data_IF_064357919894
#
_entry.id   IF_064357919894
#
_cell.length_a   1.000
_cell.length_b   1.000
_cell.length_c   1.000
_cell.angle_alpha   90.00
_cell.angle_beta   90.00
_cell.angle_gamma   90.00
#
_symmetry.space_group_name_H-M   'P 1'
#
loop_
_entity.id
_entity.type
_entity.pdbx_description
1 polymer ?
#
# COMPACT_ATOMS: atom_id res chain seq x y z
N UNK A 1 -12.15 16.69 17.14
CA UNK A 1 -13.19 14.89 17.22
C UNK A 1 -11.82 14.07 16.41
N UNK A 2 -11.12 13.80 17.70
CA UNK A 2 -10.06 12.72 17.43
C UNK A 2 -9.96 11.53 16.30
N UNK A 3 -11.17 11.11 16.41
CA UNK A 3 -11.49 9.81 15.21
C UNK A 3 -11.90 9.77 14.50
N UNK A 4 -12.43 11.06 13.60
CA UNK A 4 -12.11 12.02 12.28
C UNK A 4 -11.25 12.10 11.58
N UNK A 5 -10.61 12.59 12.32
CA UNK A 5 -9.04 13.00 12.57
C UNK A 5 -7.92 11.66 12.16
N UNK A 6 -8.02 10.94 12.56
CA UNK A 6 -7.48 9.27 12.42
C UNK A 6 -7.88 8.93 11.41
N UNK A 7 -9.18 8.71 11.05
CA UNK A 7 -10.08 7.76 9.91
C UNK A 7 -9.52 9.13 9.07
N UNK A 8 -9.38 10.02 8.80
CA UNK A 8 -8.46 10.74 7.50
C UNK A 8 -7.19 10.81 7.11
N UNK A 9 -6.49 10.40 8.15
CA UNK A 9 -5.09 10.13 8.39
C UNK A 9 -4.85 8.62 7.97
N UNK A 10 -5.70 7.88 7.87
CA UNK A 10 -6.05 6.52 7.52
C UNK A 10 -5.97 6.43 6.20
N UNK A 11 -7.35 7.23 5.61
CA UNK A 11 -7.59 7.25 4.27
C UNK A 11 -6.43 7.42 3.41
N UNK A 12 -5.36 8.60 4.04
CA UNK A 12 -4.72 8.88 3.28
C UNK A 12 -3.56 7.90 3.42
N UNK A 13 -3.28 7.31 4.25
CA UNK A 13 -2.31 6.30 4.11
C UNK A 13 -2.56 4.98 3.20
N UNK A 14 -3.95 4.71 3.15
CA UNK A 14 -4.15 3.96 2.25
C UNK A 14 -3.90 4.43 0.36
N UNK A 15 -4.57 5.34 0.63
CA UNK A 15 -4.60 6.03 -1.01
C UNK A 15 -2.58 6.43 -0.75
N UNK A 16 -1.77 6.80 -0.37
CA UNK A 16 -0.23 6.93 -0.44
C UNK A 16 0.10 5.84 -0.46
N UNK A 17 -0.11 4.42 -0.07
CA UNK A 17 0.55 3.19 -0.30
C UNK A 17 -0.01 2.55 -1.82
N UNK A 18 -1.19 2.95 -2.44
CA UNK A 18 -1.24 2.70 -3.82
C UNK A 18 -0.90 3.46 -4.88
N UNK A 19 -0.55 4.81 -4.47
CA UNK A 19 -0.10 5.93 -5.37
C UNK A 19 1.31 5.60 -5.53
N UNK A 20 1.79 5.64 -4.32
CA UNK A 20 3.59 4.80 -4.38
C UNK A 20 3.79 3.61 -5.12
N UNK A 21 2.85 2.55 -5.48
CA UNK A 21 2.97 1.22 -5.45
C UNK A 21 2.66 1.44 -7.00
N UNK A 22 1.60 1.81 -7.59
CA UNK A 22 1.23 2.22 -8.71
C UNK A 22 2.55 3.35 -9.87
N UNK A 23 2.76 4.54 -9.22
CA UNK A 23 3.59 5.45 -9.80
C UNK A 23 5.57 4.55 -9.92
N UNK A 24 5.48 3.83 -9.03
CA UNK A 24 6.21 2.23 -8.89
C UNK A 24 6.52 1.51 -10.09
N UNK A 25 5.61 1.16 -10.42
CA UNK A 25 5.32 -0.14 -11.15
C UNK A 25 4.44 0.39 -13.09
N UNK A 26 3.90 1.19 -13.20
CA UNK A 26 3.09 1.43 -14.06
C UNK A 26 4.46 2.11 -15.36
N UNK A 27 3.76 1.09 -16.42
CA UNK A 27 4.82 0.92 -17.69
C UNK A 27 4.45 2.56 -18.10
N UNK A 28 3.40 3.09 -18.92
CA UNK A 28 3.01 4.04 -19.53
C UNK A 28 2.80 5.47 -18.59
N UNK A 29 3.73 5.84 -18.00
CA UNK A 29 3.74 7.60 -17.37
C UNK A 29 3.51 8.21 -18.94
N UNK A 30 2.34 8.61 -19.19
CA UNK A 30 2.07 10.02 -20.05
C UNK A 30 2.61 10.97 -19.16
N UNK A 31 3.00 12.21 -19.13
CA UNK A 31 3.44 13.41 -18.65
C UNK A 31 1.96 13.50 -17.40
N UNK A 32 2.94 13.68 -16.55
CA UNK A 32 1.74 13.71 -15.08
C UNK A 32 1.04 15.23 -15.36
N UNK A 33 -0.52 14.78 -15.56
CA UNK A 33 -0.98 15.98 -15.94
C UNK A 33 -2.44 15.84 -14.62
N UNK A 34 -2.15 15.20 -13.91
CA UNK A 34 -2.39 15.12 -12.69
C UNK A 34 -2.14 16.06 -11.57
N UNK A 35 -3.45 16.32 -10.68
CA UNK A 35 -2.95 16.67 -9.34
C UNK A 35 -1.92 16.27 -8.73
N UNK A 36 -1.58 16.69 -8.13
CA UNK A 36 0.17 16.24 -7.01
C UNK A 36 -0.96 16.45 -5.16
N UNK A 37 -0.45 14.85 -5.24
CA UNK A 37 -0.51 14.60 -3.19
C UNK A 37 0.40 15.02 -2.75
N UNK A 38 0.64 15.66 -1.86
CA UNK A 38 1.63 16.13 -0.74
C UNK A 38 1.45 15.74 0.98
N UNK A 39 0.50 14.34 1.02
CA UNK A 39 0.29 14.08 2.25
C UNK A 39 1.85 13.31 2.20
N UNK A 40 1.95 13.17 3.83
CA UNK A 40 3.16 12.42 4.24
C UNK A 40 4.41 13.35 3.91
N UNK A 41 4.64 15.03 3.27
CA UNK A 41 6.04 15.36 3.00
C UNK A 41 6.53 14.89 1.95
N UNK A 42 5.40 14.24 1.11
CA UNK A 42 6.01 13.46 0.08
C UNK A 42 5.25 13.92 -1.10
N UNK A 43 5.76 14.56 -2.70
CA UNK A 43 4.99 14.65 -3.44
C UNK A 43 4.93 13.34 -4.62
N UNK A 44 3.58 12.86 -5.03
CA UNK A 44 3.13 11.77 -5.91
C UNK A 44 2.08 12.39 -6.78
N UNK A 45 1.78 11.99 -8.02
CA UNK A 45 0.94 12.32 -8.67
C UNK A 45 -0.02 11.45 -8.38
N UNK A 46 -0.96 11.97 -8.44
CA UNK A 46 -2.37 10.94 -8.17
C UNK A 46 -2.80 10.18 -9.18
N UNK A 47 -2.47 9.11 -9.25
CA UNK A 47 -2.76 7.98 -9.76
C UNK A 47 -4.30 8.48 -10.39
N UNK A 48 -4.48 7.78 -11.48
CA UNK A 48 -5.93 7.58 -11.98
C UNK A 48 -6.26 6.41 -12.88
N UNK A 49 -5.80 5.54 -12.61
CA UNK A 49 -6.61 4.06 -12.71
C UNK A 49 -8.08 4.33 -13.11
N UNK A 50 -8.79 4.11 -13.67
CA UNK A 50 -10.22 4.70 -13.86
C UNK A 50 -11.17 3.68 -12.57
N UNK A 51 -11.22 4.50 -11.45
CA UNK A 51 -12.60 3.43 -10.11
C UNK A 51 -11.63 3.44 -9.16
N UNK A 52 -10.25 3.67 -9.43
CA UNK A 52 -9.88 3.17 -7.97
C UNK A 52 -10.38 4.17 -6.92
N UNK A 53 -10.39 5.44 -6.45
CA UNK A 53 -10.94 6.39 -6.12
C UNK A 53 -11.82 5.90 -5.22
N UNK A 54 -13.03 5.40 -5.99
CA UNK A 54 -14.45 4.54 -5.69
C UNK A 54 -14.51 3.38 -4.47
N UNK A 55 -13.06 2.31 -5.39
CA UNK A 55 -12.46 1.33 -4.18
C UNK A 55 -12.13 1.57 -2.81
N UNK A 56 -11.40 2.98 -2.90
CA UNK A 56 -10.14 3.55 -1.64
C UNK A 56 -11.78 4.46 -0.78
N UNK A 57 -12.83 4.64 -1.37
CA UNK A 57 -13.88 5.41 -0.26
C UNK A 57 -14.32 4.35 1.15
N UNK A 58 -14.45 3.33 0.88
CA UNK A 58 -14.52 2.37 1.50
C UNK A 58 -13.58 2.37 3.31
N UNK A 59 -12.71 3.03 2.72
CA UNK A 59 -11.72 3.29 3.99
C UNK A 59 -11.45 4.45 4.64
N UNK A 60 -12.59 5.41 3.99
CA UNK A 60 -12.64 6.95 4.73
C UNK A 60 -13.25 6.97 6.03
N UNK A 61 -13.74 5.71 6.47
CA UNK A 61 -14.24 5.81 8.15
C UNK A 61 -14.11 4.20 8.56
N UNK A 62 -13.22 3.45 8.64
CA UNK A 62 -12.21 2.25 8.93
C UNK A 62 -12.47 1.50 10.00
N UNK A 63 -12.67 2.94 11.09
CA UNK A 63 -12.69 3.16 12.69
C UNK A 63 -14.24 2.29 12.90
N UNK A 64 -15.19 2.56 12.20
CA UNK A 64 -16.75 2.58 11.64
C UNK A 64 -17.26 1.67 11.31
N UNK A 65 -15.99 0.16 10.91
CA UNK A 65 -16.25 -0.66 9.84
C UNK A 65 -16.43 -1.81 10.92
N UNK A 66 -17.21 -3.17 10.96
CA UNK A 66 -17.05 -3.98 11.29
C UNK A 66 -15.72 -5.27 11.28
N UNK A 67 -15.24 -5.57 12.03
CA UNK A 67 -14.17 -6.70 12.00
C UNK A 67 -15.12 -7.97 11.30
N UNK A 68 -14.08 -8.69 10.60
CA UNK A 68 -12.74 -8.01 9.76
C UNK A 68 -12.64 -7.29 8.76
N UNK A 69 -12.02 -5.97 9.59
CA UNK A 69 -11.92 -4.84 8.48
C UNK A 69 -11.37 -5.37 7.19
N UNK A 70 -11.70 -4.52 5.84
CA UNK A 70 -11.15 -4.71 4.81
C UNK A 70 -9.59 -4.41 4.78
N UNK A 71 -9.11 -5.10 4.31
CA UNK A 71 -7.74 -5.40 3.97
C UNK A 71 -7.41 -4.48 2.32
N UNK A 72 -6.14 -3.54 2.33
CA UNK A 72 -5.84 -3.24 0.61
C UNK A 72 -4.80 -3.88 0.62
N UNK A 73 -5.16 -5.10 -0.69
CA UNK A 73 -4.05 -5.92 -1.31
C UNK A 73 -4.29 -5.21 -2.69
N UNK A 74 -2.73 -5.14 -3.56
CA UNK A 74 -2.63 -4.37 -4.39
C UNK A 74 -1.71 -5.48 -5.23
N UNK A 75 -1.87 -6.07 -6.04
CA UNK A 75 -1.24 -7.26 -6.92
C UNK A 75 -0.44 -6.53 -8.10
N UNK A 76 0.77 -6.62 -8.12
CA UNK A 76 1.97 -6.36 -9.74
C UNK A 76 1.78 -7.04 -10.09
N UNK A 77 1.30 -7.10 -11.58
CA UNK A 77 1.42 -8.57 -12.38
C UNK A 77 2.04 -7.86 -13.93
N UNK A 78 2.79 -8.98 -14.18
CA UNK A 78 3.31 -8.71 -15.33
C UNK A 78 2.15 -9.39 -16.73
N UNK A 79 1.79 -8.55 -17.46
CA UNK A 79 1.50 -9.01 -18.35
C UNK A 79 1.74 -9.33 -19.70
N UNK A 80 1.35 -10.76 -19.89
CA UNK A 80 2.10 -10.99 -21.22
C UNK A 80 1.12 -11.47 -22.26
N UNK A 81 1.59 -10.81 -23.66
CA UNK A 81 0.67 -10.88 -24.91
C UNK A 81 0.83 -12.45 -25.57
N UNK A 82 -0.58 -12.67 -25.85
CA UNK A 82 -0.46 -14.02 -26.91
C UNK A 82 -0.10 -14.57 -27.24
N UNK A 83 0.79 -13.87 -28.34
CA UNK A 83 1.73 -14.09 -29.33
C UNK A 83 3.38 -14.55 -28.59
N UNK A 84 3.43 -14.13 -27.14
CA UNK A 84 4.73 -14.41 -26.68
C UNK A 84 5.13 -15.35 -25.89
N UNK A 85 6.32 -15.93 -26.06
CA UNK A 85 6.73 -17.42 -25.04
C UNK A 85 7.28 -16.73 -23.83
N UNK A 86 6.88 -16.66 -22.76
CA UNK A 86 7.25 -15.95 -21.17
C UNK A 86 8.85 -17.25 -21.08
N UNK A 87 9.86 -16.72 -20.68
CA UNK A 87 10.77 -17.81 -20.39
C UNK A 87 11.67 -16.96 -18.98
N UNK A 88 11.95 -17.90 -18.13
CA UNK A 88 12.44 -17.53 -16.97
C UNK A 88 14.07 -17.72 -17.65
N UNK A 89 14.77 -16.81 -17.16
CA UNK A 89 16.26 -16.23 -18.02
C UNK A 89 17.12 -17.02 -17.34
N UNK A 90 17.19 -17.12 -15.51
CA UNK A 90 18.22 -18.01 -14.99
C UNK A 90 17.86 -20.07 -15.04
N UNK A 91 16.98 -19.90 -15.42
CA UNK A 91 16.62 -21.70 -15.15
C UNK A 91 16.25 -22.25 -16.44
N UNK A 92 16.28 -21.18 -17.90
CA UNK A 92 15.78 -21.32 -18.94
C UNK A 92 14.23 -21.98 -19.05
N UNK A 93 13.83 -22.10 -18.30
CA UNK A 93 11.97 -22.60 -18.06
C UNK A 93 10.90 -21.93 -19.09
N UNK A 94 10.69 -22.83 -19.85
CA UNK A 94 9.38 -21.80 -20.62
C UNK A 94 8.20 -22.02 -19.66
N UNK A 95 7.91 -20.65 -19.49
CA UNK A 95 6.80 -20.75 -18.46
C UNK A 95 5.19 -20.80 -19.93
N UNK A 96 4.58 -21.49 -19.80
CA UNK A 96 3.16 -22.06 -20.88
C UNK A 96 2.65 -20.96 -20.33
N UNK A 97 1.79 -20.30 -22.11
CA UNK A 97 1.24 -19.54 -21.43
C UNK A 97 -0.55 -20.14 -21.37
N UNK A 98 -0.78 -20.06 -20.15
CA UNK A 98 -2.40 -20.40 -19.80
C UNK A 98 -2.54 -19.10 -19.42
N UNK A 99 -1.27 -18.87 -18.46
CA UNK A 99 -1.62 -17.36 -17.51
C UNK A 99 -0.94 -16.58 -18.34
N UNK A 100 -2.27 -15.50 -18.63
CA UNK A 100 -2.15 -14.14 -19.39
C UNK A 100 -1.15 -13.08 -18.21
N UNK A 101 -1.39 -13.62 -17.19
CA UNK A 101 -0.95 -12.55 -15.79
C UNK A 101 -0.05 -13.16 -15.23
N UNK A 102 1.05 -12.74 -14.54
CA UNK A 102 2.15 -13.46 -14.08
C UNK A 102 2.23 -12.41 -12.71
N UNK A 103 1.99 -12.79 -11.81
CA UNK A 103 2.26 -12.47 -10.19
C UNK A 103 3.69 -12.19 -9.90
N UNK A 104 3.94 -10.76 -9.55
CA UNK A 104 5.36 -10.35 -9.41
C UNK A 104 5.41 -9.83 -8.09
N UNK A 105 4.06 -9.18 -7.77
CA UNK A 105 4.71 -8.63 -6.23
C UNK A 105 2.56 -8.59 -5.95
N UNK A 106 2.97 -8.92 -4.38
CA UNK A 106 1.80 -8.00 -3.43
C UNK A 106 1.63 -7.60 -2.29
N UNK A 107 1.27 -6.56 -1.88
CA UNK A 107 0.96 -5.71 -1.03
C UNK A 107 0.11 -5.79 -0.52
N UNK A 108 0.23 -6.02 1.11
CA UNK A 108 -0.97 -5.97 1.56
C UNK A 108 -1.28 -4.63 2.83
N UNK A 109 -2.07 -4.08 3.34
CA UNK A 109 -2.45 -3.19 4.42
C UNK A 109 -3.24 -3.43 5.05
N UNK A 110 -2.90 -3.67 6.36
CA UNK A 110 -3.78 -4.11 6.60
C UNK A 110 -4.23 -3.14 8.63
N UNK A 111 -5.70 -3.30 8.47
CA UNK A 111 -6.10 -2.44 9.61
C UNK A 111 -5.95 -3.45 10.83
N UNK A 112 -5.74 -3.01 12.33
CA UNK A 112 -5.57 -4.15 13.66
C UNK A 112 -6.43 -2.98 13.95
N UNK A 113 -7.75 -3.44 14.85
CA UNK A 113 -7.94 -2.74 16.14
C UNK A 113 -7.65 -3.34 17.26
N UNK A 114 -6.58 -4.34 17.21
CA UNK A 114 -6.17 -5.36 18.50
C UNK A 114 -5.15 -4.96 18.84
N UNK A 115 -4.49 -4.45 19.83
CA UNK A 115 -3.57 -4.55 20.47
C UNK A 115 -2.51 -5.88 20.17
N UNK A 116 -1.83 -6.45 19.17
CA UNK A 116 -1.17 -7.54 19.19
C UNK A 116 0.19 -7.70 20.49
N UNK A 117 0.15 -8.72 21.04
CA UNK A 117 0.89 -8.63 21.86
C UNK A 117 2.21 -8.49 21.17
N UNK A 118 2.44 -7.32 21.68
CA UNK A 118 3.91 -6.42 21.47
C UNK A 118 5.41 -7.92 21.16
N UNK A 119 5.17 -8.37 20.20
CA UNK A 119 6.37 -10.07 19.83
C UNK A 119 7.80 -8.81 20.43
N UNK A 120 8.31 -9.24 21.38
CA UNK A 120 9.45 -9.25 22.16
C UNK A 120 9.45 -8.25 23.32
N UNK A 121 8.40 -7.88 24.21
CA UNK A 121 8.08 -7.01 24.94
C UNK A 121 7.75 -7.70 26.45
N UNK A 122 8.31 -8.35 27.30
CA UNK A 122 7.77 -9.38 28.72
C UNK A 122 6.90 -8.80 29.38
N UNK A 123 6.03 -9.48 29.80
CA UNK A 123 4.17 -9.95 29.90
C UNK A 123 4.54 -8.48 31.82
N UNK A 124 5.59 -8.33 32.04
CA UNK A 124 5.37 -7.25 33.53
C UNK A 124 4.37 -6.21 33.89
N UNK A 125 4.32 -5.41 32.57
CA UNK A 125 3.99 -3.89 32.40
C UNK A 125 2.42 -4.09 32.09
N UNK A 126 1.67 -4.84 32.67
CA UNK A 126 -0.08 -4.85 32.05
C UNK A 126 -1.02 -4.20 33.12
N UNK A 127 -0.35 -2.76 32.95
CA UNK A 127 -0.77 -1.73 34.54
C UNK A 127 -0.61 -0.16 33.71
N UNK A 128 -0.52 -0.13 32.67
CA UNK A 128 -0.63 1.47 31.98
C UNK A 128 -1.82 1.64 30.78
N UNK A 129 -3.06 2.47 31.03
CA UNK A 129 -4.07 2.85 30.36
C UNK A 129 -3.21 3.06 28.63
N UNK A 130 -3.74 2.05 27.91
CA UNK A 130 -2.84 2.12 26.98
C UNK A 130 -3.26 3.19 25.95
N UNK A 131 -2.56 4.24 25.79
CA UNK A 131 -2.71 5.52 25.30
C UNK A 131 -2.74 5.44 23.80
N UNK A 132 -3.69 5.28 23.01
CA UNK A 132 -3.69 5.61 21.93
C UNK A 132 -3.26 6.29 21.11
N UNK A 133 -1.50 6.36 20.38
CA UNK A 133 -1.38 7.23 19.60
C UNK A 133 -1.93 8.37 19.15
N UNK A 134 -1.74 9.52 19.47
CA UNK A 134 -2.18 10.89 19.19
C UNK A 134 -1.93 11.05 17.62
N UNK A 135 -3.15 11.51 17.12
CA UNK A 135 -3.14 11.57 15.55
C UNK A 135 -1.99 12.48 14.69
N UNK A 136 -1.15 13.33 15.20
CA UNK A 136 0.14 13.84 15.01
C UNK A 136 1.03 12.75 15.35
N UNK A 137 1.09 11.84 15.98
CA UNK A 137 2.67 10.84 16.19
C UNK A 137 2.23 9.47 14.84
N UNK A 138 1.29 9.43 14.78
CA UNK A 138 0.05 8.38 13.40
C UNK A 138 0.63 8.90 12.53
N UNK A 139 0.63 10.40 11.89
CA UNK A 139 1.07 10.70 10.56
C UNK A 139 2.54 10.95 11.05
N UNK A 140 3.32 11.18 11.60
CA UNK A 140 4.48 11.49 11.74
C UNK A 140 5.50 10.09 11.67
N UNK A 141 4.65 9.21 12.33
CA UNK A 141 5.04 7.94 11.56
C UNK A 141 5.11 7.40 10.08
N UNK A 142 3.77 7.39 9.82
CA UNK A 142 3.68 7.61 8.58
C UNK A 142 4.60 8.25 7.09
N UNK A 143 5.34 9.34 7.85
CA UNK A 143 6.25 9.96 6.61
C UNK A 143 7.46 8.84 7.05
N UNK A 144 7.55 8.48 7.96
CA UNK A 144 9.29 7.75 7.90
C UNK A 144 8.52 6.38 7.08
N UNK A 145 7.78 5.17 7.12
CA UNK A 145 7.14 4.76 6.36
C UNK A 145 7.00 4.93 5.04
N UNK A 146 6.52 5.76 4.53
CA UNK A 146 6.63 6.02 3.24
C UNK A 146 7.63 6.50 2.83
N UNK A 147 8.39 7.14 3.18
CA UNK A 147 10.41 6.86 2.65
C UNK A 147 11.08 5.89 2.50
N UNK A 148 10.52 5.03 3.64
CA UNK A 148 11.21 3.70 3.66
C UNK A 148 10.63 2.77 2.10
N UNK A 149 9.46 2.75 2.09
CA UNK A 149 8.65 2.19 0.64
C UNK A 149 8.88 2.67 -0.42
N UNK A 150 8.84 3.82 -0.47
CA UNK A 150 9.56 4.27 -1.78
C UNK A 150 11.06 4.15 -2.13
N UNK A 151 11.83 3.78 -1.24
CA UNK A 151 13.20 3.24 -1.00
C UNK A 151 13.06 2.15 -1.35
N UNK A 152 12.39 1.07 -0.92
CA UNK A 152 12.08 -0.01 -1.21
C UNK A 152 11.81 -0.69 -2.45
N UNK A 153 10.55 0.25 -2.89
CA UNK A 153 10.25 0.16 -4.55
C UNK A 153 11.01 0.39 -5.60
N UNK A 154 11.92 0.55 -5.42
CA UNK A 154 13.24 0.52 -6.40
C UNK A 154 15.02 0.06 -6.14
N UNK A 155 14.39 -1.02 -5.23
CA UNK A 155 15.59 -2.10 -5.48
C UNK A 155 14.44 -3.34 -5.43
N UNK A 156 13.25 -3.46 -5.37
CA UNK A 156 12.67 -4.83 -5.72
C UNK A 156 12.80 -5.38 -6.89
N UNK A 157 13.06 -6.78 -7.49
CA UNK A 157 12.85 -7.15 -8.50
C UNK A 157 12.06 -6.39 -9.62
N UNK A 158 10.86 -6.12 -9.64
CA UNK A 158 10.06 -6.24 -10.25
C UNK A 158 9.77 -4.08 -11.29
N UNK A 159 11.24 -3.35 -10.24
CA UNK A 159 11.19 -2.38 -10.70
C UNK A 159 12.37 -2.25 -11.90
N UNK A 160 13.07 -3.36 -12.27
CA UNK A 160 13.56 -2.99 -13.78
C UNK A 160 12.97 -3.96 -14.47
#
# INVERSE_FOLDING_TARGET
DTRKRTDEIAFHIYTKAFQLIYAARASDQGPPLGKIDKWFNMETPVAAPLGFQSDLEIYRSISSLPEPRPRLAIQVLLAVPSSETLVHTSTGTRIFPECRLVLLEEWRLTFSALGLPRIGWSQQDQRDDEVLPEPATIYKTAISVFRSVFSLLRILPAWR
#
